data_IF_371065796078
#
_entry.id   IF_371065796078
#
_cell.length_a   1.000
_cell.length_b   1.000
_cell.length_c   1.000
_cell.angle_alpha   90.00
_cell.angle_beta   90.00
_cell.angle_gamma   90.00
#
_symmetry.space_group_name_H-M   'P 1'
#
loop_
_entity.id
_entity.type
_entity.pdbx_description
1 polymer ?
#
# COMPACT_ATOMS: atom_id res chain seq x y z
N UNK A 1 -10.77 14.32 24.52
CA UNK A 1 -9.82 14.38 23.61
C UNK A 1 -9.44 12.71 23.36
N UNK A 2 -9.89 11.96 24.02
CA UNK A 2 -9.58 9.96 24.09
C UNK A 2 -10.36 9.70 23.05
N UNK A 3 -11.62 9.72 23.03
CA UNK A 3 -12.68 9.30 21.98
C UNK A 3 -12.63 9.65 20.50
N UNK A 4 -11.86 10.71 20.09
CA UNK A 4 -11.84 10.88 18.60
C UNK A 4 -10.53 10.22 17.98
N UNK A 5 -9.33 10.16 19.01
CA UNK A 5 -8.26 8.88 18.23
C UNK A 5 -8.72 7.54 18.00
N UNK A 6 -9.72 6.85 19.10
CA UNK A 6 -10.14 5.63 18.88
C UNK A 6 -11.12 5.81 17.80
N UNK A 7 -11.54 6.52 16.90
CA UNK A 7 -12.23 6.67 15.81
C UNK A 7 -11.49 6.63 14.35
N UNK A 8 -10.25 7.34 14.37
CA UNK A 8 -9.26 7.07 13.24
C UNK A 8 -8.66 5.98 12.32
N UNK A 9 -8.66 4.87 13.56
CA UNK A 9 -8.31 3.60 13.79
C UNK A 9 -8.83 2.58 12.22
N UNK A 10 -9.33 3.05 11.21
CA UNK A 10 -9.91 1.88 10.36
C UNK A 10 -10.45 2.25 8.46
N UNK A 11 -9.68 1.43 7.68
CA UNK A 11 -9.58 0.99 6.60
C UNK A 11 -9.28 1.77 5.34
N UNK A 12 -8.51 1.85 5.16
CA UNK A 12 -7.65 2.35 3.87
C UNK A 12 -9.18 0.85 2.59
N UNK A 13 -9.24 2.43 1.98
CA UNK A 13 -9.81 1.93 0.28
C UNK A 13 -9.56 2.39 -0.62
N UNK A 14 -8.28 3.43 -0.99
CA UNK A 14 -7.81 3.80 -1.81
C UNK A 14 -6.89 4.12 -1.44
N UNK A 15 -5.72 3.43 -0.71
CA UNK A 15 -4.49 3.72 -0.10
C UNK A 15 -3.57 4.15 -1.34
N UNK A 16 -2.43 5.07 -1.38
CA UNK A 16 -1.33 5.64 -2.03
C UNK A 16 -1.07 4.48 -3.13
N UNK A 17 -1.66 3.60 -3.54
CA UNK A 17 -1.31 2.90 -5.18
C UNK A 17 -0.80 3.37 -4.98
N UNK A 18 -0.59 4.32 -6.33
CA UNK A 18 0.17 5.24 -6.89
C UNK A 18 1.33 5.52 -6.41
N UNK A 19 1.71 6.07 -5.63
CA UNK A 19 2.77 5.86 -4.32
C UNK A 19 3.79 4.59 -4.79
N UNK A 20 2.70 3.83 -4.08
CA UNK A 20 3.69 2.02 -3.99
C UNK A 20 4.11 1.91 -5.20
N UNK A 21 3.06 1.88 -5.88
CA UNK A 21 3.57 1.09 -7.34
C UNK A 21 5.03 2.04 -8.11
N UNK A 22 4.74 3.64 -7.92
CA UNK A 22 6.24 4.48 -8.35
C UNK A 22 7.31 4.00 -7.81
N UNK A 23 6.93 3.99 -6.58
CA UNK A 23 8.21 3.77 -5.62
C UNK A 23 8.86 2.25 -6.02
N UNK A 24 7.90 0.92 -6.31
CA UNK A 24 8.64 -0.19 -6.69
C UNK A 24 9.13 -0.13 -8.09
N UNK A 25 8.22 0.54 -8.97
CA UNK A 25 9.12 0.89 -10.38
C UNK A 25 10.43 1.45 -10.37
N UNK A 26 11.00 2.55 -9.86
CA UNK A 26 12.05 3.33 -8.81
C UNK A 26 13.45 2.36 -8.43
N UNK A 27 12.58 1.53 -8.08
CA UNK A 27 13.71 0.75 -6.79
C UNK A 27 13.84 -0.81 -7.77
N UNK A 28 12.83 -1.13 -8.84
CA UNK A 28 13.51 -1.99 -9.68
C UNK A 28 14.50 -1.69 -10.68
N UNK A 29 14.64 -0.27 -10.95
CA UNK A 29 15.50 0.62 -12.00
C UNK A 29 16.55 0.66 -11.63
N UNK A 30 16.85 0.61 -10.31
CA UNK A 30 18.49 0.77 -9.54
C UNK A 30 18.83 -1.00 -9.03
N UNK A 31 18.04 -1.88 -9.09
CA UNK A 31 18.97 -2.86 -9.11
C UNK A 31 19.76 -3.77 -9.67
N UNK A 32 20.68 -4.68 -9.71
CA UNK A 32 21.51 -5.16 -10.04
C UNK A 32 20.29 -6.10 -11.11
N UNK A 33 21.27 -6.32 -12.57
CA UNK A 33 20.31 -6.91 -13.69
C UNK A 33 20.08 -8.62 -13.18
N UNK A 34 21.03 -9.31 -12.80
CA UNK A 34 20.32 -10.36 -11.77
C UNK A 34 19.17 -10.67 -11.26
N UNK A 35 18.97 -9.54 -10.42
CA UNK A 35 17.92 -9.77 -9.13
C UNK A 35 16.67 -9.02 -10.27
N UNK A 36 16.51 -7.77 -11.04
CA UNK A 36 15.78 -7.47 -11.49
C UNK A 36 15.22 -8.31 -12.77
N UNK A 37 15.77 -9.07 -13.19
CA UNK A 37 15.20 -9.90 -13.98
C UNK A 37 14.61 -11.31 -13.53
N UNK A 38 14.86 -11.28 -12.48
CA UNK A 38 13.87 -12.48 -11.03
C UNK A 38 13.08 -11.63 -11.04
N UNK A 39 12.36 -10.20 -10.81
CA UNK A 39 11.19 -9.45 -10.29
C UNK A 39 10.36 -9.15 -11.57
N UNK A 40 11.18 -8.72 -12.76
CA UNK A 40 10.22 -8.28 -13.74
C UNK A 40 9.53 -9.85 -14.32
N UNK A 41 10.40 -10.84 -14.39
CA UNK A 41 9.66 -12.42 -14.65
C UNK A 41 8.81 -12.34 -14.17
N UNK A 42 8.52 -12.10 -12.28
CA UNK A 42 7.07 -12.16 -11.74
C UNK A 42 7.09 -10.59 -11.45
N UNK A 43 6.73 -9.84 -11.96
CA UNK A 43 5.87 -8.38 -12.03
C UNK A 43 4.98 -8.49 -11.43
N UNK A 44 3.81 -9.56 -11.62
CA UNK A 44 2.40 -9.86 -11.21
C UNK A 44 2.88 -9.78 -9.82
N UNK A 45 3.45 -10.44 -9.46
CA UNK A 45 3.31 -11.12 -8.10
C UNK A 45 4.25 -9.66 -6.99
N UNK A 46 5.35 -9.12 -7.52
CA UNK A 46 6.20 -7.84 -7.25
C UNK A 46 4.97 -6.85 -7.28
N UNK A 47 4.23 -6.69 -7.98
CA UNK A 47 3.42 -5.37 -8.11
C UNK A 47 2.19 -5.66 -6.74
N UNK A 48 1.73 -6.67 -6.91
CA UNK A 48 0.69 -7.08 -5.20
C UNK A 48 1.63 -7.02 -4.05
N UNK A 49 2.82 -7.19 -4.09
CA UNK A 49 3.83 -7.02 -2.87
C UNK A 49 3.71 -5.31 -2.54
N UNK A 50 3.77 -4.82 -3.46
CA UNK A 50 3.92 -3.19 -3.42
C UNK A 50 2.46 -2.69 -2.64
N UNK A 51 1.59 -3.73 -2.88
CA UNK A 51 0.31 -3.05 -1.93
C UNK A 51 0.18 -3.70 -0.53
N UNK A 52 1.22 -4.88 -0.02
CA UNK A 52 1.64 -5.34 1.51
C UNK A 52 0.19 -5.49 1.70
N UNK A 53 -0.43 -5.26 3.01
CA UNK A 53 -1.59 -6.37 3.87
C UNK A 53 -2.31 -5.01 3.87
N UNK A 54 -2.79 -3.84 3.08
CA UNK A 54 -3.63 -2.93 2.49
C UNK A 54 -4.29 -3.71 1.88
N UNK A 55 -4.20 -4.74 0.47
CA UNK A 55 -5.18 -5.53 -0.12
C UNK A 55 -6.36 -5.77 0.91
N UNK A 56 -5.89 -6.33 2.49
CA UNK A 56 -7.12 -6.91 2.90
C UNK A 56 -7.97 -5.76 3.46
N UNK A 57 -8.00 -4.85 3.36
CA UNK A 57 -8.76 -3.74 3.51
C UNK A 57 -10.29 -3.73 2.34
N UNK A 58 -9.72 -3.78 1.29
CA UNK A 58 -10.53 -4.49 0.19
C UNK A 58 -11.56 -5.41 0.54
N UNK A 59 -11.36 -6.57 1.66
CA UNK A 59 -11.89 -7.44 1.68
C UNK A 59 -13.62 -6.84 2.83
N UNK A 60 -14.51 -6.33 1.61
CA UNK A 60 -15.81 -5.70 2.96
C UNK A 60 -15.17 -4.42 3.36
N UNK A 61 -14.90 -3.35 3.07
CA UNK A 61 -14.24 -2.27 3.66
C UNK A 61 -15.59 -1.87 4.66
N UNK A 62 -16.41 -1.90 4.53
CA UNK A 62 -17.68 -1.48 5.11
C UNK A 62 -18.32 -2.11 6.17
N UNK A 63 -17.39 -3.59 6.17
CA UNK A 63 -17.71 -4.22 7.79
C UNK A 63 -16.28 -4.38 8.36
N UNK A 64 -16.60 -4.16 9.44
CA UNK A 64 -15.37 -5.06 10.28
C UNK A 64 -15.40 -6.67 10.62
N UNK A 65 -14.79 -7.03 9.14
CA UNK A 65 -14.26 -8.69 9.08
C UNK A 65 -13.15 -8.68 10.02
N UNK A 66 -13.04 -9.88 10.05
CA UNK A 66 -12.21 -10.97 10.22
C UNK A 66 -10.71 -10.20 9.44
N UNK A 67 -10.82 -10.47 8.27
CA UNK A 67 -9.83 -10.15 7.26
C UNK A 67 -9.14 -8.22 7.41
N UNK A 68 -10.02 -7.61 7.52
CA UNK A 68 -9.89 -6.00 7.85
C UNK A 68 -8.81 -5.69 9.36
N UNK A 69 -9.25 -6.81 10.00
CA UNK A 69 -8.36 -6.32 11.35
C UNK A 69 -7.45 -7.37 11.66
N UNK A 70 -7.37 -8.41 10.49
CA UNK A 70 -6.01 -8.81 10.15
C UNK A 70 -4.81 -8.08 9.84
N UNK A 71 -4.96 -6.73 8.78
CA UNK A 71 -4.49 -5.83 7.74
C UNK A 71 -4.18 -4.68 8.92
N UNK A 72 -5.01 -4.71 9.81
CA UNK A 72 -4.87 -3.60 11.00
C UNK A 72 -3.94 -4.14 11.91
N UNK A 73 -3.98 -5.38 12.71
CA UNK A 73 -2.61 -6.08 13.12
C UNK A 73 -1.78 -6.21 12.70
N UNK A 74 -1.51 -6.09 11.17
CA UNK A 74 -0.43 -6.45 10.66
C UNK A 74 0.66 -5.21 10.51
N UNK A 75 -0.03 -3.73 10.34
CA UNK A 75 0.57 -2.97 10.17
C UNK A 75 0.93 -2.24 11.47
N UNK A 76 0.71 -2.94 12.70
CA UNK A 76 0.68 -2.22 14.49
C UNK A 76 1.68 -3.51 14.87
N UNK A 77 2.10 -4.40 14.39
CA UNK A 77 2.66 -5.31 14.90
C UNK A 77 4.66 -4.77 14.45
N UNK A 78 5.80 -5.58 14.76
CA UNK A 78 6.63 -5.14 14.19
C UNK A 78 7.32 -5.59 12.80
N UNK A 79 7.66 -5.37 11.97
CA UNK A 79 7.74 -6.17 10.76
C UNK A 79 8.37 -7.56 10.51
N UNK A 80 9.16 -7.31 11.31
CA UNK A 80 10.21 -9.21 11.14
C UNK A 80 9.46 -9.81 11.73
N UNK A 81 8.74 -9.96 12.52
CA UNK A 81 7.66 -10.67 12.58
C UNK A 81 7.05 -11.28 11.98
N UNK A 82 6.78 -10.49 10.89
CA UNK A 82 5.86 -11.26 9.19
C UNK A 82 7.01 -12.09 8.85
N UNK A 83 8.48 -11.08 8.22
CA UNK A 83 9.11 -11.58 7.75
C UNK A 83 10.21 -12.46 7.85
N UNK A 84 10.27 -12.87 9.09
CA UNK A 84 11.23 -13.95 9.88
C UNK A 84 10.10 -15.39 9.31
N UNK A 85 8.68 -15.15 9.60
CA UNK A 85 7.84 -16.13 9.08
C UNK A 85 7.60 -16.34 8.13
N UNK A 86 8.00 -15.28 7.00
CA UNK A 86 7.88 -15.23 5.27
C UNK A 86 9.12 -15.61 4.80
N UNK A 87 10.49 -15.99 5.73
CA UNK A 87 11.48 -16.32 5.42
C UNK A 87 11.53 -17.87 5.69
N UNK A 88 11.02 -18.62 6.32
CA UNK A 88 10.63 -20.12 6.80
C UNK A 88 9.78 -20.75 5.71
N UNK A 89 8.81 -19.70 5.13
CA UNK A 89 8.45 -20.19 3.94
C UNK A 89 8.89 -20.38 2.85
N UNK A 90 9.60 -19.23 2.46
CA UNK A 90 10.28 -19.12 1.56
C UNK A 90 11.51 -20.13 1.45
N UNK A 91 12.48 -20.34 2.03
CA UNK A 91 13.33 -21.31 2.24
C UNK A 91 13.23 -22.86 1.71
N UNK A 92 11.48 -22.93 2.39
CA UNK A 92 10.64 -24.49 2.09
C UNK A 92 10.94 -24.27 0.42
N UNK A 93 9.95 -23.39 -0.10
CA UNK A 93 9.00 -23.23 -1.23
C UNK A 93 10.41 -22.89 -2.50
N UNK A 94 11.70 -22.30 -2.46
CA UNK A 94 12.08 -21.71 -2.88
C UNK A 94 12.16 -21.38 -4.26
N UNK A 95 10.41 -20.53 -4.21
CA UNK A 95 9.59 -19.31 -5.11
C UNK A 95 10.25 -18.20 -5.51
N UNK A 96 10.62 -18.60 -6.61
CA UNK A 96 11.06 -16.72 -7.14
C UNK A 96 9.96 -16.09 -7.36
N UNK A 97 8.36 -16.58 -7.84
CA UNK A 97 7.46 -15.67 -7.73
C UNK A 97 7.32 -15.28 -6.35
N UNK A 98 7.10 -16.07 -4.84
CA UNK A 98 7.11 -15.68 -3.75
C UNK A 98 8.30 -15.06 -3.18
N UNK A 99 9.41 -14.84 -4.25
CA UNK A 99 10.33 -14.15 -3.38
C UNK A 99 10.00 -12.56 -4.13
N UNK A 100 9.57 -12.40 -5.40
CA UNK A 100 8.98 -11.41 -5.84
C UNK A 100 7.85 -10.51 -5.21
N UNK A 101 7.04 -11.49 -4.66
CA UNK A 101 6.59 -10.67 -3.68
C UNK A 101 6.36 -10.25 -2.24
N UNK A 102 7.24 -11.00 -1.89
CA UNK A 102 8.20 -10.47 -0.56
C UNK A 102 8.96 -9.13 -0.66
N UNK A 103 10.06 -9.21 -1.89
CA UNK A 103 10.13 -7.64 -2.24
C UNK A 103 9.58 -6.63 -2.24
N UNK A 104 8.42 -6.85 -3.03
CA UNK A 104 7.60 -5.78 -2.91
C UNK A 104 6.68 -5.55 -2.03
N UNK A 105 6.73 -6.15 -0.90
CA UNK A 105 5.85 -6.32 0.68
C UNK A 105 7.05 -5.43 1.18
N UNK A 106 8.41 -5.92 0.96
CA UNK A 106 9.41 -5.26 1.72
C UNK A 106 9.41 -2.90 0.97
N UNK A 107 9.15 -3.26 -0.15
CA UNK A 107 9.05 -1.43 -0.78
C UNK A 107 7.41 -1.14 0.19
N UNK A 108 6.65 -1.75 0.24
CA UNK A 108 5.65 -1.50 1.05
C UNK A 108 5.97 -0.55 2.17
N UNK A 109 6.58 -1.64 2.90
CA UNK A 109 6.60 -1.62 4.35
C UNK A 109 7.74 -0.21 4.70
N UNK A 110 8.73 -0.46 4.17
CA UNK A 110 9.51 0.86 3.86
C UNK A 110 8.96 2.05 3.78
N UNK A 111 8.21 2.41 2.64
CA UNK A 111 7.56 3.99 2.35
C UNK A 111 6.68 3.69 3.06
N UNK A 112 5.87 3.24 4.07
CA UNK A 112 4.84 3.30 5.05
C UNK A 112 5.17 3.99 6.18
N UNK A 113 6.23 2.90 6.82
CA UNK A 113 7.32 3.14 8.08
C UNK A 113 8.01 4.68 7.93
N UNK A 114 8.39 5.09 6.77
CA UNK A 114 8.75 6.42 6.90
C UNK A 114 7.51 7.78 6.18
N UNK A 115 6.89 7.88 5.61
CA UNK A 115 5.82 8.10 5.52
C UNK A 115 4.54 8.38 6.59
N UNK A 116 4.20 7.56 7.82
CA UNK A 116 3.02 7.57 8.72
C UNK A 116 3.45 8.62 9.16
N UNK A 117 4.73 8.39 9.92
CA UNK A 117 4.93 9.90 11.08
C UNK A 117 4.55 10.61 10.77
N UNK A 118 5.22 11.21 9.78
CA UNK A 118 4.60 12.73 9.01
C UNK A 118 3.49 12.91 8.88
N UNK A 119 2.70 12.06 7.94
CA UNK A 119 1.27 11.90 8.03
C UNK A 119 0.56 12.01 9.27
N UNK A 120 0.72 11.55 10.36
CA UNK A 120 0.11 11.88 11.45
C UNK A 120 1.03 13.48 12.04
N UNK A 121 1.44 14.10 11.70
CA UNK A 121 1.65 15.21 12.07
C UNK A 121 0.78 16.12 11.31
N UNK A 122 1.11 15.80 10.12
CA UNK A 122 0.11 16.31 9.01
C UNK A 122 -1.71 16.57 9.40
N UNK A 123 -1.97 15.50 9.67
CA UNK A 123 -3.40 15.07 10.36
C UNK A 123 -3.48 16.10 11.32
N UNK A 124 -3.01 16.07 12.34
CA UNK A 124 -2.50 17.00 13.79
C UNK A 124 -2.74 18.33 13.38
N UNK A 125 -1.94 18.73 12.76
CA UNK A 125 -1.70 20.49 12.14
C UNK A 125 -3.13 20.89 11.25
N UNK A 126 -3.33 20.19 10.30
CA UNK A 126 -4.01 20.60 9.19
C UNK A 126 -6.19 20.13 9.67
N UNK A 127 -6.15 19.08 10.68
CA UNK A 127 -7.57 18.24 9.99
C UNK A 127 -7.94 17.48 9.13
N UNK A 128 -7.17 17.54 7.84
CA UNK A 128 -7.16 16.75 7.17
C UNK A 128 -6.87 15.18 7.29
N UNK A 129 -7.91 14.27 6.50
CA UNK A 129 -8.32 12.89 6.93
C UNK A 129 -6.82 12.27 6.24
N UNK A 130 -6.02 11.66 6.94
CA UNK A 130 -4.93 10.26 6.21
C UNK A 130 -5.45 10.14 4.96
N UNK A 131 -6.16 9.69 4.31
CA UNK A 131 -6.66 9.12 3.59
C UNK A 131 -6.35 9.96 2.30
N UNK A 132 -6.94 11.56 2.36
CA UNK A 132 -6.68 12.78 1.52
C UNK A 132 -5.85 13.46 1.36
N UNK A 133 -4.80 12.79 2.71
CA UNK A 133 -2.98 13.67 2.47
C UNK A 133 -2.25 12.18 1.46
N UNK A 134 -2.88 11.12 1.28
CA UNK A 134 -1.83 10.34 0.89
C UNK A 134 -2.54 10.43 -0.64
N UNK A 135 -4.00 10.51 -0.85
CA UNK A 135 -4.82 10.81 -2.15
C UNK A 135 -4.00 12.51 -2.61
N UNK A 136 -3.73 13.16 -2.10
CA UNK A 136 -3.01 14.27 -2.78
C UNK A 136 -1.69 13.86 -2.93
N UNK A 137 -0.87 13.27 -2.25
CA UNK A 137 0.32 12.97 -2.29
C UNK A 137 0.95 11.81 -3.71
N UNK A 138 -0.59 11.27 -4.33
CA UNK A 138 -0.57 9.83 -5.30
C UNK A 138 -0.75 11.10 -6.63
N UNK A 139 -2.06 12.30 -6.43
CA UNK A 139 -1.77 13.23 -7.26
C UNK A 139 -0.70 13.90 -7.50
N UNK A 140 -0.21 14.53 -6.60
CA UNK A 140 1.31 14.88 -6.97
C UNK A 140 2.24 14.14 -7.95
N UNK A 141 2.28 12.86 -7.60
CA UNK A 141 3.21 12.28 -8.47
C UNK A 141 2.52 11.67 -9.89
N UNK A 142 1.45 11.62 -9.94
CA UNK A 142 0.96 11.22 -10.98
C UNK A 142 0.90 12.78 -12.08
N UNK A 143 0.87 14.10 -11.43
CA UNK A 143 0.56 15.37 -12.22
C UNK A 143 2.15 15.09 -12.61
N UNK A 144 3.46 15.08 -11.53
CA UNK A 144 4.92 15.02 -12.46
C UNK A 144 5.20 13.69 -13.36
N UNK A 145 4.44 12.79 -13.21
CA UNK A 145 4.77 12.09 -14.05
C UNK A 145 3.62 11.97 -15.05
N UNK A 146 2.78 12.62 -15.70
CA UNK A 146 2.49 13.91 -16.63
C UNK A 146 1.09 12.43 -17.08
N UNK A 147 1.05 11.96 -15.84
CA UNK A 147 -0.51 11.22 -15.77
C UNK A 147 -2.19 12.56 -15.07
N UNK A 148 -2.92 11.94 -15.64
CA UNK A 148 -4.30 12.31 -15.28
C UNK A 148 -5.37 11.96 -13.55
N UNK A 149 -4.71 12.44 -12.91
CA UNK A 149 -5.38 11.49 -11.67
C UNK A 149 -6.67 11.51 -11.58
N UNK A 150 -7.25 12.24 -12.10
CA UNK A 150 -9.16 12.48 -12.22
C UNK A 150 -9.37 11.02 -13.05
N UNK A 151 -8.44 10.42 -13.91
CA UNK A 151 -8.66 9.48 -15.23
C UNK A 151 -7.96 8.17 -15.00
N UNK A 152 -6.66 8.11 -14.06
CA UNK A 152 -5.67 7.29 -14.44
C UNK A 152 -6.55 5.83 -13.65
N UNK A 153 -5.99 4.63 -13.87
CA UNK A 153 -6.69 3.66 -13.09
C UNK A 153 -5.33 3.30 -12.20
N UNK A 154 -5.33 3.13 -10.93
CA UNK A 154 -4.30 2.99 -10.33
C UNK A 154 -3.89 1.17 -9.52
N UNK A 155 -4.88 0.41 -10.44
CA UNK A 155 -5.18 -0.65 -9.84
C UNK A 155 -4.66 -1.76 -11.31
N UNK A 156 -4.22 -1.50 -12.32
CA UNK A 156 -4.52 -2.03 -13.82
C UNK A 156 -3.74 -3.19 -13.41
N UNK A 157 -2.07 -2.60 -13.36
CA UNK A 157 -0.75 -3.97 -12.81
C UNK A 157 -1.05 -4.98 -12.19
N UNK A 158 -2.26 -5.09 -11.37
CA UNK A 158 -2.78 -6.14 -10.42
C UNK A 158 -3.55 -7.22 -11.09
N UNK A 159 -2.82 -8.63 -11.75
CA UNK A 159 -3.62 -9.45 -11.49
C UNK A 159 -4.21 -10.54 -10.48
N UNK A 160 -4.93 -10.99 -11.00
CA UNK A 160 -5.72 -11.75 -10.21
C UNK A 160 -6.04 -13.12 -10.58
N UNK A 161 -5.25 -14.11 -10.45
CA UNK A 161 -5.62 -15.77 -11.18
C UNK A 161 -4.73 -16.60 -9.93
N UNK A 162 -5.24 -17.81 -10.25
CA UNK A 162 -4.70 -18.56 -9.04
C UNK A 162 -3.50 -19.14 -9.32
N UNK A 163 -2.28 -18.07 -9.80
CA UNK A 163 -0.92 -18.21 -9.80
C UNK A 163 -0.31 -17.48 -8.93
N UNK A 164 -1.53 -16.27 -8.93
CA UNK A 164 -1.10 -14.91 -7.75
C UNK A 164 -1.33 -15.39 -6.54
N UNK A 165 -2.75 -16.08 -6.50
CA UNK A 165 -3.26 -16.49 -5.15
C UNK A 165 -2.77 -17.44 -4.62
N UNK A 166 -2.11 -18.29 -5.23
CA UNK A 166 -1.39 -19.83 -4.71
C UNK A 166 0.40 -18.95 -4.01
N UNK A 167 0.41 -18.06 -4.63
CA UNK A 167 1.90 -17.30 -3.92
C UNK A 167 1.84 -16.69 -2.84
N UNK A 168 0.60 -15.88 -2.53
CA UNK A 168 0.67 -15.06 -1.58
C UNK A 168 -0.47 -15.37 -0.52
N UNK A 169 -1.11 -16.51 -0.94
CA UNK A 169 -1.97 -17.24 0.16
C UNK A 169 -1.05 -17.79 1.39
N UNK A 170 0.22 -18.44 1.35
CA UNK A 170 0.85 -18.61 2.24
C UNK A 170 1.15 -17.62 3.68
N UNK A 171 1.38 -16.41 3.22
CA UNK A 171 1.92 -15.26 4.34
C UNK A 171 0.61 -14.39 4.27
N UNK A 172 -0.68 -15.16 4.58
CA UNK A 172 -1.96 -14.84 5.44
C UNK A 172 -2.49 -15.66 5.93
N UNK A 173 -2.96 -15.77 7.27
CA UNK A 173 -3.82 -16.11 7.95
C UNK A 173 -5.20 -15.98 7.22
N UNK A 174 -5.60 -15.84 5.67
CA UNK A 174 -6.47 -15.60 5.25
C UNK A 174 -6.98 -16.88 4.04
N UNK A 175 -8.03 -17.32 3.75
CA UNK A 175 -8.16 -17.76 2.68
C UNK A 175 -8.13 -17.61 1.20
N UNK A 176 -7.72 -18.87 0.32
CA UNK A 176 -7.66 -18.08 -0.95
C UNK A 176 -8.81 -17.06 -1.54
N UNK A 177 -10.20 -17.55 -0.82
CA UNK A 177 -11.18 -17.13 -1.26
C UNK A 177 -11.40 -16.08 -1.07
N UNK A 178 -10.55 -15.12 0.27
CA UNK A 178 -10.51 -14.24 0.73
C UNK A 178 -10.15 -13.33 0.12
N UNK A 179 -8.43 -13.83 0.04
CA UNK A 179 -7.81 -13.09 -0.80
C UNK A 179 -8.20 -12.65 -2.44
N UNK A 180 -8.70 -13.77 -2.72
CA UNK A 180 -9.24 -13.22 -3.83
C UNK A 180 -10.49 -12.20 -4.09
N UNK A 181 -11.10 -11.94 -3.08
CA UNK A 181 -12.27 -10.90 -2.52
C UNK A 181 -11.60 -9.89 -2.64
N UNK A 182 -10.35 -9.54 -1.55
CA UNK A 182 -9.59 -8.36 -1.22
C UNK A 182 -8.91 -8.10 -2.74
N UNK A 183 -8.40 -8.32 -3.72
CA UNK A 183 -8.00 -7.88 -4.60
C UNK A 183 -8.92 -7.50 -5.66
N UNK A 184 -9.85 -8.25 -6.03
CA UNK A 184 -10.59 -8.32 -6.74
C UNK A 184 -11.93 -6.75 -6.36
N UNK A 185 -11.54 -6.69 -4.59
CA UNK A 185 -12.28 -5.64 -4.17
C UNK A 185 -11.58 -4.65 -4.38
N UNK A 186 -10.06 -4.36 -4.33
CA UNK A 186 -9.19 -2.99 -4.46
C UNK A 186 -9.59 -2.59 -6.15
N UNK A 187 -9.35 -3.77 -7.05
CA UNK A 187 -9.98 -2.88 -7.92
C UNK A 187 -11.07 -2.57 -8.28
N UNK A 188 -11.97 -2.99 -7.46
CA UNK A 188 -13.31 -2.65 -8.05
C UNK A 188 -13.97 -0.85 -7.47
N UNK A 189 -13.02 -0.82 -6.25
CA UNK A 189 -13.16 0.30 -5.50
C UNK A 189 -12.15 1.23 -6.32
N UNK A 190 -10.93 1.40 -6.82
CA UNK A 190 -10.42 1.98 -7.42
C UNK A 190 -11.44 2.32 -8.57
N UNK A 191 -11.73 1.55 -9.43
CA UNK A 191 -12.59 2.46 -10.31
C UNK A 191 -14.15 2.85 -10.35
N UNK A 192 -14.84 2.88 -8.78
CA UNK A 192 -15.64 2.99 -8.60
C UNK A 192 -15.26 4.33 -8.24
N UNK A 193 -14.10 5.09 -7.77
CA UNK A 193 -13.68 6.14 -6.59
C UNK A 193 -13.18 6.86 -7.59
N UNK A 194 -12.66 6.13 -9.27
CA UNK A 194 -12.81 6.89 -10.45
C UNK A 194 -13.67 8.08 -10.93
N UNK A 195 -13.99 9.09 -10.25
CA UNK A 195 -15.17 9.36 -10.61
C UNK A 195 -15.27 11.45 -11.33
N UNK A 196 -14.36 11.65 -12.69
CA UNK A 196 -13.77 12.54 -13.20
C UNK A 196 -15.36 13.61 -13.15
N UNK A 197 -16.52 12.38 -13.71
CA UNK A 197 -17.86 12.82 -13.97
C UNK A 197 -18.27 13.49 -12.56
N UNK A 198 -18.50 15.24 -12.88
CA UNK A 198 -19.67 15.49 -11.33
C UNK A 198 -20.92 14.77 -11.18
N UNK A 199 -21.69 14.37 -12.05
CA UNK A 199 -22.93 13.50 -11.73
C UNK A 199 -22.59 12.27 -10.94
N UNK A 200 -21.27 11.35 -11.27
CA UNK A 200 -21.06 10.51 -10.36
C UNK A 200 -20.46 10.63 -9.40
N UNK A 201 -19.57 11.72 -9.11
CA UNK A 201 -19.34 12.29 -8.37
C UNK A 201 -20.08 12.43 -7.06
N UNK A 202 -21.31 13.32 -7.60
CA UNK A 202 -22.12 13.80 -6.83
C UNK A 202 -23.12 12.57 -6.12
N UNK A 203 -22.86 11.53 -7.10
CA UNK A 203 -23.67 10.13 -6.60
C UNK A 203 -22.77 9.40 -5.47
N UNK A 204 -21.56 9.74 -5.81
CA UNK A 204 -20.95 9.08 -4.62
C UNK A 204 -21.31 9.52 -3.17
N UNK A 205 -21.13 10.95 -3.52
CA UNK A 205 -21.50 12.01 -2.29
C UNK A 205 -22.41 11.68 -0.97
N UNK A 206 -23.14 11.39 -2.21
CA UNK A 206 -25.04 11.35 -1.48
C UNK A 206 -25.12 10.23 -1.10
N UNK A 207 -24.59 9.04 -1.25
CA UNK A 207 -24.46 7.80 -0.86
C UNK A 207 -24.00 7.41 0.39
N UNK A 208 -22.37 7.94 0.68
CA UNK A 208 -21.65 8.29 1.67
C UNK A 208 -21.92 9.50 2.89
N UNK A 209 -22.83 10.44 2.16
CA UNK A 209 -23.56 10.72 2.83
C UNK A 209 -25.21 10.01 4.05
N UNK A 210 -25.63 9.05 3.01
CA UNK A 210 -27.06 9.11 3.21
C UNK A 210 -26.33 7.41 4.19
N UNK A 211 -25.39 7.03 3.88
CA UNK A 211 -24.86 5.86 5.02
C UNK A 211 -23.66 6.73 6.00
N UNK A 212 -23.96 7.79 5.90
CA UNK A 212 -23.06 8.40 7.19
C UNK A 212 -21.56 8.23 7.75
N UNK A 213 -21.25 8.09 6.36
CA UNK A 213 -19.69 7.64 6.05
C UNK A 213 -18.78 8.51 5.57
N UNK A 214 -19.66 9.97 5.03
CA UNK A 214 -18.84 10.90 4.25
C UNK A 214 -17.88 11.26 4.88
N UNK A 215 -17.70 11.21 6.28
CA UNK A 215 -16.03 12.31 6.72
C UNK A 215 -15.04 11.15 6.60
N UNK A 216 -15.34 10.05 6.40
CA UNK A 216 -14.63 9.07 6.73
C UNK A 216 -13.78 8.46 5.20
N UNK A 217 -14.92 8.42 3.98
CA UNK A 217 -14.57 8.50 2.45
C UNK A 217 -14.57 8.84 1.57
N UNK A 218 -14.72 10.82 2.01
CA UNK A 218 -14.59 11.51 1.07
C UNK A 218 -13.03 11.54 0.43
N UNK A 219 -12.15 11.81 1.20
CA UNK A 219 -10.44 11.83 0.80
C UNK A 219 -10.19 10.40 0.31
N UNK A 220 -11.17 9.50 -0.41
CA UNK A 220 -10.60 8.76 -1.24
C UNK A 220 -10.73 9.28 -2.50
N UNK A 221 -11.65 9.70 -3.01
CA UNK A 221 -12.22 10.55 -4.47
C UNK A 221 -11.33 11.83 -4.52
N UNK A 222 -10.32 11.71 -5.75
CA UNK A 222 -9.28 12.31 -5.84
C UNK A 222 -10.18 14.49 -6.26
N UNK A 223 -9.57 14.89 -5.90
CA UNK A 223 -10.05 16.21 -5.79
C UNK A 223 -9.97 16.91 -7.19
N UNK A 224 -10.94 17.53 -7.34
CA UNK A 224 -10.76 18.42 -8.74
C UNK A 224 -9.76 19.53 -9.02
N UNK A 225 -9.23 19.84 -8.25
CA UNK A 225 -8.23 20.91 -7.09
C UNK A 225 -6.97 20.78 -6.07
N UNK A 226 -5.90 20.59 -6.40
CA UNK A 226 -5.41 20.29 -5.03
C UNK A 226 -5.05 20.86 -3.94
N UNK A 227 -5.51 19.84 -2.97
CA UNK A 227 -5.84 20.70 -1.65
C UNK A 227 -4.69 21.18 -0.97
N UNK A 228 -4.50 22.51 -0.79
CA UNK A 228 -4.11 23.51 -0.05
C UNK A 228 -3.90 23.50 1.27
N UNK A 229 -4.12 22.78 1.57
CA UNK A 229 -3.92 22.67 3.42
C UNK A 229 -3.04 21.65 3.28
N UNK A 230 -2.69 20.58 2.48
CA UNK A 230 -1.64 19.42 2.43
C UNK A 230 -0.50 20.19 1.61
N UNK A 231 -0.70 21.04 0.55
CA UNK A 231 0.49 21.27 -0.62
C UNK A 231 1.44 21.82 0.51
N UNK A 232 1.76 22.37 1.21
CA UNK A 232 3.00 23.27 2.36
C UNK A 232 3.60 21.67 2.42
N UNK A 233 3.16 21.07 2.62
CA UNK A 233 3.57 19.35 3.29
C UNK A 233 4.21 18.30 2.05
N UNK A 234 3.77 18.55 1.19
CA UNK A 234 4.06 17.48 -0.17
C UNK A 234 5.66 17.10 -0.23
N UNK A 235 6.33 18.39 -0.45
CA UNK A 235 7.84 18.58 -0.91
C UNK A 235 8.59 17.43 0.07
N UNK A 236 8.07 17.89 1.41
CA UNK A 236 9.19 16.79 2.76
C UNK A 236 8.57 15.43 2.79
N UNK A 237 7.53 15.31 2.09
CA UNK A 237 6.92 13.80 1.64
C UNK A 237 7.78 13.25 0.62
N UNK A 238 7.56 13.95 -0.65
CA UNK A 238 8.42 13.44 -1.50
C UNK A 238 9.89 13.32 -1.18
N UNK A 239 10.50 13.96 -0.19
CA UNK A 239 11.80 14.14 0.63
C UNK A 239 12.01 12.08 0.86
N UNK A 240 10.85 12.22 2.01
CA UNK A 240 10.53 10.60 2.58
C UNK A 240 10.61 9.40 1.48
N UNK A 241 9.59 9.92 0.42
CA UNK A 241 9.51 9.01 -0.74
C UNK A 241 10.89 8.46 -1.14
N UNK A 242 11.76 9.95 -1.70
CA UNK A 242 12.97 9.65 -2.12
C UNK A 242 13.89 8.57 -1.46
N UNK A 243 13.94 8.91 0.14
CA UNK A 243 14.61 8.45 1.08
C UNK A 243 14.12 6.63 0.88
N UNK A 244 12.82 6.54 0.90
CA UNK A 244 12.11 5.02 1.14
C UNK A 244 13.15 4.09 -0.02
N UNK A 245 13.10 4.88 -1.27
CA UNK A 245 14.04 4.11 -2.43
C UNK A 245 14.85 3.51 -2.24
N UNK A 246 15.81 4.20 -2.05
CA UNK A 246 17.20 3.74 -1.08
C UNK A 246 17.07 2.79 -0.13
N UNK A 247 16.29 3.06 0.72
CA UNK A 247 16.06 1.90 2.29
C UNK A 247 15.45 0.77 1.73
N UNK A 248 14.86 0.82 0.55
CA UNK A 248 13.62 -0.21 0.07
C UNK A 248 15.23 -1.05 -0.53
N UNK A 249 15.58 -0.67 -1.29
CA UNK A 249 17.10 -1.19 -2.07
C UNK A 249 18.04 -2.02 -1.26
N UNK A 250 18.21 -0.87 -0.18
CA UNK A 250 19.54 -1.84 1.30
C UNK A 250 18.53 -3.13 1.71
N UNK A 251 17.20 -2.80 2.14
CA UNK A 251 16.40 -3.46 2.71
C UNK A 251 16.62 -5.42 1.93
N UNK A 252 15.87 -4.90 0.64
CA UNK A 252 16.05 -6.34 -0.14
C UNK A 252 17.43 -6.64 -0.39
N UNK A 253 18.47 -5.96 -0.55
CA UNK A 253 19.48 -6.56 -0.28
C UNK A 253 19.94 -7.60 0.96
N UNK A 254 19.61 -6.46 2.28
CA UNK A 254 19.75 -7.32 2.99
C UNK A 254 18.72 -8.77 3.12
N UNK A 255 17.80 -8.55 2.81
CA UNK A 255 17.03 -9.82 2.97
C UNK A 255 17.43 -11.08 2.28
N UNK A 256 18.07 -10.60 0.98
CA UNK A 256 18.78 -11.69 0.30
C UNK A 256 20.09 -12.45 1.19
N UNK A 257 20.65 -11.41 1.75
CA UNK A 257 22.06 -11.86 2.45
C UNK A 257 21.00 -12.94 3.97
N UNK A 258 20.08 -12.71 4.52
CA UNK A 258 19.24 -13.48 5.26
C UNK A 258 19.21 -14.93 4.42
N UNK A 259 18.52 -15.08 3.42
CA UNK A 259 18.17 -16.20 2.69
C UNK A 259 19.49 -16.93 2.54
N UNK A 260 20.91 -16.10 2.17
CA UNK A 260 22.20 -16.51 1.34
C UNK A 260 23.17 -17.19 2.46
N UNK A 261 23.31 -16.13 3.69
CA UNK A 261 24.05 -16.57 4.93
C UNK A 261 24.00 -16.82 6.54
N UNK A 262 22.88 -16.87 6.50
CA UNK A 262 21.77 -16.68 7.83
C UNK A 262 21.94 -15.86 8.68
N UNK A 263 22.17 -14.45 7.78
CA UNK A 263 22.02 -13.50 8.85
C UNK A 263 20.80 -12.95 9.37
N UNK A 264 20.93 -11.96 10.10
CA UNK A 264 19.61 -11.37 10.81
C UNK A 264 19.14 -10.22 10.08
N UNK A 265 17.54 -9.87 10.17
CA UNK A 265 16.97 -9.22 9.45
C UNK A 265 17.81 -7.81 10.14
N UNK A 266 18.01 -6.99 9.12
CA UNK A 266 18.60 -5.14 9.75
C UNK A 266 17.32 -4.74 10.89
N UNK A 267 18.31 -3.67 11.65
CA UNK A 267 17.39 -3.44 12.95
C UNK A 267 15.76 -2.62 12.23
N UNK A 268 16.06 -2.37 10.70
CA UNK A 268 14.96 -1.34 10.06
C UNK A 268 13.95 -2.34 10.07
N UNK A 269 13.71 -3.80 10.44
CA UNK A 269 12.48 -4.44 10.42
C UNK A 269 11.81 -4.45 11.68
N UNK A 270 12.34 -3.93 12.79
CA UNK A 270 11.93 -4.30 13.93
C UNK A 270 11.08 -3.17 14.18
N UNK A 271 10.53 -2.08 13.49
CA UNK A 271 9.72 -1.17 13.61
C UNK A 271 7.96 -1.89 12.85
N UNK A 272 7.36 -1.11 13.09
CA UNK A 272 5.84 -1.22 12.67
C UNK A 272 5.98 -0.42 11.34
N UNK A 273 5.18 -0.16 10.60
CA UNK A 273 4.51 0.38 9.79
C UNK A 273 3.88 1.92 9.83
N UNK A 274 3.74 2.07 10.84
CA UNK A 274 3.27 3.33 11.33
C UNK A 274 5.05 4.63 11.95
#
# INVERSE_FOLDING_TARGET
>A
LHLSLRRQRQMCIRDRAYSHYRLGQLVLDKLNQPLKRVLETNQDLFDIGLHGPDILFYNRPYIHSKINRLGSAMHKERADIFFYQALEILKETKSAPQFAYLCGFICHYILDSNCHPYINTIIKETGVTHFEIETELDRYFMVKDRLDPLRTKLTDHIKVNDHTLNNIEPYFKATKKELYKSLKGMKFYDRLLLAPQFYKRGLIYLVLKITFTYKRFQGFVVNYRPNKLVDPYLEKLESLFNQSISESYEAIYNFIDVIKYDRSLSYRFEHNFK
#
